data_IF_995993632469
#
_entry.id   IF_995993632469
#
_cell.length_a   1.000
_cell.length_b   1.000
_cell.length_c   1.000
_cell.angle_alpha   90.00
_cell.angle_beta   90.00
_cell.angle_gamma   90.00
#
_symmetry.space_group_name_H-M   'P 1'
#
loop_
_entity.id
_entity.type
_entity.pdbx_description
1 polymer ?
#
# COMPACT_ATOMS: atom_id res chain seq x y z
N UNK A 1 -20.44 14.73 -51.70
CA UNK A 1 -21.16 13.63 -51.99
C UNK A 1 -20.96 13.35 -53.50
N UNK A 2 -21.57 13.07 -53.77
CA UNK A 2 -21.18 12.60 -55.37
C UNK A 2 -21.53 13.81 -56.49
N UNK A 3 -22.07 14.69 -55.83
CA UNK A 3 -23.12 15.99 -56.90
C UNK A 3 -22.58 17.04 -56.98
N UNK A 4 -21.39 16.98 -56.00
CA UNK A 4 -21.02 18.50 -55.14
C UNK A 4 -21.91 19.22 -54.28
N UNK A 5 -23.11 18.78 -53.60
CA UNK A 5 -23.50 19.03 -52.67
C UNK A 5 -23.62 18.70 -51.17
N UNK A 6 -23.75 20.44 -50.35
CA UNK A 6 -23.12 19.64 -49.24
C UNK A 6 -24.49 18.70 -48.98
N UNK A 7 -23.59 17.83 -47.57
CA UNK A 7 -24.52 17.00 -46.94
C UNK A 7 -25.84 17.50 -46.04
N UNK A 8 -26.92 16.84 -46.29
CA UNK A 8 -27.85 17.18 -45.83
C UNK A 8 -27.75 16.99 -44.28
N UNK A 9 -26.62 16.00 -43.81
CA UNK A 9 -26.67 15.65 -42.37
C UNK A 9 -25.30 16.65 -42.15
N UNK A 10 -25.23 17.62 -40.77
CA UNK A 10 -24.06 18.18 -41.04
C UNK A 10 -24.27 17.93 -39.32
N UNK A 11 -22.83 17.37 -38.50
CA UNK A 11 -22.85 17.31 -37.26
C UNK A 11 -22.29 18.54 -36.85
N UNK A 12 -22.46 19.42 -35.96
CA UNK A 12 -21.52 20.22 -35.06
C UNK A 12 -22.71 21.16 -34.15
N UNK A 13 -21.75 22.26 -33.70
CA UNK A 13 -22.08 22.68 -32.61
C UNK A 13 -23.64 24.06 -33.49
N UNK A 14 -24.67 24.42 -33.00
CA UNK A 14 -26.04 24.83 -33.10
C UNK A 14 -24.76 26.10 -34.18
N UNK A 15 -24.10 27.18 -33.41
CA UNK A 15 -23.09 28.12 -34.48
C UNK A 15 -22.29 27.89 -35.57
N UNK A 16 -22.17 26.95 -35.64
CA UNK A 16 -21.45 26.38 -36.88
C UNK A 16 -22.05 25.98 -37.99
N UNK A 17 -23.97 25.50 -37.69
CA UNK A 17 -24.81 24.98 -38.73
C UNK A 17 -25.52 25.92 -39.10
N UNK A 18 -26.39 27.17 -38.00
CA UNK A 18 -27.00 28.03 -38.24
C UNK A 18 -25.94 29.48 -38.57
N UNK A 19 -25.06 29.98 -38.14
CA UNK A 19 -23.99 30.91 -38.36
C UNK A 19 -22.82 30.61 -39.75
N UNK A 20 -22.65 29.44 -39.98
CA UNK A 20 -21.66 29.48 -40.60
C UNK A 20 -19.90 29.47 -40.43
N UNK A 21 -19.93 30.09 -38.40
CA UNK A 21 -18.86 30.36 -38.05
C UNK A 21 -18.09 29.40 -38.10
N UNK A 22 -16.27 29.58 -37.54
CA UNK A 22 -15.50 28.52 -37.99
C UNK A 22 -15.21 28.22 -36.10
N UNK A 23 -15.97 27.57 -35.73
CA UNK A 23 -16.22 27.14 -34.07
C UNK A 23 -14.83 26.50 -33.95
N UNK A 24 -13.81 27.31 -32.93
CA UNK A 24 -12.19 26.88 -32.69
C UNK A 24 -12.38 25.66 -31.46
N UNK A 25 -11.62 24.89 -31.61
CA UNK A 25 -11.73 23.99 -30.10
C UNK A 25 -11.05 24.69 -28.88
N UNK A 26 -10.01 25.25 -28.99
CA UNK A 26 -9.53 26.09 -28.44
C UNK A 26 -10.47 27.40 -27.58
N UNK A 27 -11.46 27.01 -27.02
CA UNK A 27 -12.40 28.49 -26.23
C UNK A 27 -11.86 28.30 -24.95
N UNK A 28 -11.98 28.85 -24.18
CA UNK A 28 -11.43 29.46 -22.79
C UNK A 28 -12.27 28.23 -21.73
N UNK A 29 -13.65 27.78 -22.18
CA UNK A 29 -14.14 26.45 -21.31
C UNK A 29 -13.31 25.37 -22.14
N UNK A 30 -13.05 25.16 -23.00
CA UNK A 30 -12.69 23.66 -23.44
C UNK A 30 -11.40 23.59 -23.07
N UNK A 31 -10.31 24.90 -22.97
CA UNK A 31 -9.10 24.59 -22.34
C UNK A 31 -9.43 24.39 -20.30
N UNK A 32 -9.72 25.12 -20.00
CA UNK A 32 -10.51 24.81 -19.02
C UNK A 32 -10.29 23.53 -18.57
N UNK A 33 -11.47 22.26 -19.20
CA UNK A 33 -11.68 21.07 -19.43
C UNK A 33 -10.61 20.26 -19.45
N UNK A 34 -9.40 21.07 -20.81
CA UNK A 34 -8.13 20.03 -20.89
C UNK A 34 -6.78 20.00 -19.65
N UNK A 35 -7.37 21.54 -18.81
CA UNK A 35 -6.47 21.35 -18.05
C UNK A 35 -6.83 20.33 -16.91
N UNK A 36 -8.01 20.69 -16.30
CA UNK A 36 -8.40 19.55 -15.53
C UNK A 36 -7.99 18.29 -15.89
N UNK A 37 -8.57 17.77 -16.83
CA UNK A 37 -8.09 16.58 -17.53
C UNK A 37 -6.70 15.67 -17.58
N UNK A 38 -5.89 16.67 -17.83
CA UNK A 38 -4.86 16.66 -17.42
C UNK A 38 -3.87 16.66 -16.14
N UNK A 39 -4.23 17.62 -15.35
CA UNK A 39 -4.35 17.63 -14.25
C UNK A 39 -5.19 16.05 -13.56
N UNK A 40 -5.79 15.95 -13.42
CA UNK A 40 -6.30 14.14 -12.97
C UNK A 40 -5.76 13.17 -13.24
N UNK A 41 -5.19 13.30 -14.80
CA UNK A 41 -4.19 12.05 -15.13
C UNK A 41 -3.16 12.38 -14.49
N UNK A 42 -1.92 13.44 -14.57
CA UNK A 42 -0.70 13.58 -13.94
C UNK A 42 -1.07 12.81 -12.45
N UNK A 43 -2.12 13.66 -11.41
CA UNK A 43 -2.28 12.93 -10.27
C UNK A 43 -2.80 11.35 -9.86
N UNK A 44 -3.41 10.70 -11.25
CA UNK A 44 -3.66 9.49 -11.52
C UNK A 44 -2.19 8.68 -11.31
N UNK A 45 -1.09 9.13 -12.08
CA UNK A 45 -0.20 8.44 -12.47
C UNK A 45 0.85 9.02 -11.57
N UNK A 46 0.58 9.89 -10.64
CA UNK A 46 1.99 10.26 -9.73
C UNK A 46 1.42 9.49 -8.30
N UNK A 47 -0.03 8.88 -8.42
CA UNK A 47 -0.22 7.76 -7.61
C UNK A 47 -0.50 6.75 -7.60
N UNK A 48 -0.38 6.19 -9.04
CA UNK A 48 0.19 5.14 -9.42
C UNK A 48 1.75 4.71 -8.90
N UNK A 49 2.64 5.19 -8.86
CA UNK A 49 4.65 5.20 -8.85
C UNK A 49 4.19 4.55 -6.97
N UNK A 50 3.32 5.12 -6.14
CA UNK A 50 3.80 4.93 -5.22
C UNK A 50 3.14 3.34 -4.62
N UNK A 51 2.90 2.51 -5.52
CA UNK A 51 2.25 1.17 -5.13
C UNK A 51 3.54 0.29 -4.49
N UNK A 52 2.68 -0.36 -2.50
CA UNK A 52 3.56 -1.44 -2.55
C UNK A 52 3.59 -2.58 -3.25
N UNK A 53 5.06 -2.65 -3.49
CA UNK A 53 5.25 -4.17 -3.64
C UNK A 53 4.46 -5.69 -3.58
N UNK A 54 4.59 -5.63 -1.88
CA UNK A 54 3.33 -6.64 -1.27
C UNK A 54 2.33 -5.81 -0.38
N UNK A 55 1.57 -6.47 -0.04
CA UNK A 55 0.71 -5.74 0.66
C UNK A 55 0.83 -6.97 2.45
N UNK A 56 1.30 -6.27 3.48
CA UNK A 56 1.40 -6.62 5.15
C UNK A 56 0.27 -6.27 6.12
N UNK A 57 -0.24 -6.56 6.50
CA UNK A 57 -1.26 -6.63 7.55
C UNK A 57 -0.65 -7.62 8.39
N UNK A 58 -0.35 -6.69 9.79
CA UNK A 58 -0.35 -7.14 11.22
C UNK A 58 -1.21 -7.23 12.07
N UNK A 59 -1.92 -8.03 12.25
CA UNK A 59 -3.09 -8.32 13.91
C UNK A 59 -2.71 -8.64 14.87
N UNK A 60 -3.04 -8.14 15.74
CA UNK A 60 -2.51 -8.43 17.36
C UNK A 60 -3.24 -9.70 17.67
N UNK A 61 -2.59 -10.91 18.48
CA UNK A 61 -4.05 -11.70 18.88
C UNK A 61 -4.95 -11.15 20.07
N UNK A 62 -5.89 -11.89 19.95
CA UNK A 62 -6.62 -11.59 21.06
C UNK A 62 -5.82 -11.38 22.46
N UNK A 63 -5.34 -12.16 22.76
CA UNK A 63 -4.10 -11.76 24.04
C UNK A 63 -3.53 -10.64 24.45
N UNK A 64 -3.65 -9.92 25.15
CA UNK A 64 -2.82 -8.65 24.86
C UNK A 64 -1.33 -8.67 25.29
N UNK A 65 -0.70 -9.78 26.28
CA UNK A 65 0.41 -9.71 26.65
C UNK A 65 0.62 -11.70 27.23
N UNK A 66 1.96 -11.96 27.24
CA UNK A 66 2.05 -12.60 28.30
C UNK A 66 3.64 -12.86 29.10
N UNK A 67 3.37 -13.00 30.36
CA UNK A 67 4.43 -13.04 31.23
C UNK A 67 5.15 -14.53 30.95
N UNK A 68 6.67 -14.51 30.65
CA UNK A 68 7.53 -15.80 31.27
C UNK A 68 7.83 -15.78 32.35
N UNK A 69 8.16 -16.89 32.55
CA UNK A 69 9.14 -17.30 34.25
C UNK A 69 9.73 -16.52 33.77
N UNK A 70 10.68 -16.50 33.44
CA UNK A 70 11.86 -15.14 33.26
C UNK A 70 11.61 -14.02 33.52
N UNK A 71 10.12 -13.63 34.05
CA UNK A 71 9.58 -12.02 33.43
C UNK A 71 9.69 -11.55 32.61
N UNK A 72 9.84 -12.35 31.50
CA UNK A 72 10.05 -11.46 30.16
C UNK A 72 7.94 -11.60 29.25
N UNK A 73 8.07 -10.78 28.46
CA UNK A 73 7.07 -10.11 28.16
C UNK A 73 7.26 -10.90 27.19
N UNK A 74 5.87 -11.67 26.14
CA UNK A 74 5.73 -11.68 24.72
C UNK A 74 4.48 -11.68 24.45
N UNK A 75 4.63 -11.42 23.54
CA UNK A 75 3.36 -10.51 22.31
C UNK A 75 3.23 -11.37 21.28
N UNK A 76 1.81 -11.70 21.03
CA UNK A 76 1.84 -12.69 19.69
C UNK A 76 0.66 -11.80 18.44
N UNK A 77 1.06 -11.91 17.25
CA UNK A 77 0.49 -11.16 16.18
C UNK A 77 0.24 -12.29 15.13
N UNK A 78 -0.59 -12.18 14.42
CA UNK A 78 -0.64 -12.72 13.14
C UNK A 78 -0.04 -11.94 12.30
N UNK A 79 0.72 -12.23 11.12
CA UNK A 79 1.19 -11.29 9.87
C UNK A 79 0.52 -11.83 8.72
N UNK A 80 0.09 -10.95 8.05
CA UNK A 80 -0.30 -11.32 6.65
C UNK A 80 0.19 -10.68 5.69
N UNK A 81 0.71 -11.52 4.85
CA UNK A 81 1.49 -10.78 3.47
C UNK A 81 0.76 -11.78 2.08
N UNK A 82 1.02 -10.64 1.34
CA UNK A 82 0.07 -10.76 -0.06
C UNK A 82 0.85 -10.70 -0.97
N UNK A 83 1.35 -11.47 -1.95
CA UNK A 83 2.75 -10.99 -3.38
C UNK A 83 1.70 -10.52 -4.29
N UNK A 84 2.12 -9.88 -4.68
CA UNK A 84 1.30 -8.79 -5.63
C UNK A 84 2.16 -8.56 -6.89
N UNK A 85 3.54 -9.46 -6.88
CA UNK A 85 4.04 -9.78 -8.05
C UNK A 85 3.45 -10.93 -8.39
N UNK A 86 4.22 -11.17 -9.94
CA UNK A 86 4.14 -11.93 -11.16
C UNK A 86 5.02 -12.76 -11.10
N UNK A 87 5.65 -12.93 -9.46
CA UNK A 87 6.85 -14.25 -9.55
C UNK A 87 6.25 -14.22 -8.22
N UNK A 88 7.77 -15.85 -7.65
CA UNK A 88 7.30 -16.18 -6.45
C UNK A 88 8.38 -15.24 -5.47
N UNK A 89 8.46 -14.72 -4.25
CA UNK A 89 8.78 -13.85 -3.29
C UNK A 89 8.88 -15.04 -2.14
N UNK A 90 10.19 -14.50 -1.45
CA UNK A 90 10.14 -15.43 -0.08
C UNK A 90 10.52 -14.35 1.13
N UNK A 91 9.26 -14.16 1.85
CA UNK A 91 9.85 -13.17 3.00
C UNK A 91 9.93 -13.45 4.17
N UNK A 92 11.15 -12.41 4.70
CA UNK A 92 11.52 -12.77 5.83
C UNK A 92 10.99 -11.06 6.79
N UNK A 93 11.70 -11.35 7.78
CA UNK A 93 11.14 -10.06 9.32
C UNK A 93 12.56 -9.82 9.75
N UNK A 94 12.70 -8.43 10.03
CA UNK A 94 13.75 -8.06 10.91
C UNK A 94 13.32 -6.95 11.82
N UNK A 95 13.23 -6.95 13.15
CA UNK A 95 13.28 -5.90 14.01
C UNK A 95 14.47 -4.41 13.98
N UNK A 96 13.56 -3.30 13.85
CA UNK A 96 14.59 -2.54 14.42
C UNK A 96 14.65 -1.59 15.71
N UNK A 97 14.93 -2.57 16.92
CA UNK A 97 15.10 -2.21 18.10
C UNK A 97 15.48 -3.03 18.79
N UNK A 98 16.28 -3.19 19.36
CA UNK A 98 17.23 -4.59 20.21
C UNK A 98 16.74 -4.50 21.44
N UNK A 99 15.63 -3.73 22.39
CA UNK A 99 15.11 -4.15 23.11
C UNK A 99 14.08 -5.60 23.06
N UNK A 100 14.04 -5.60 21.77
CA UNK A 100 13.07 -6.40 21.07
C UNK A 100 13.28 -7.76 20.54
N UNK A 101 13.13 -9.10 20.51
CA UNK A 101 13.77 -10.41 19.57
C UNK A 101 12.26 -11.00 19.31
N UNK A 102 12.33 -11.29 17.92
CA UNK A 102 11.81 -12.61 17.76
C UNK A 102 12.01 -13.73 17.85
N UNK A 103 10.79 -14.24 18.71
CA UNK A 103 10.96 -16.05 19.49
C UNK A 103 10.31 -16.06 18.08
N UNK A 104 9.68 -16.71 17.37
CA UNK A 104 9.07 -17.76 16.33
C UNK A 104 8.64 -16.95 15.26
N UNK A 105 9.37 -17.10 13.88
CA UNK A 105 9.35 -16.84 12.78
C UNK A 105 9.69 -17.65 11.91
N UNK A 106 9.37 -18.23 10.63
CA UNK A 106 9.82 -18.85 9.77
C UNK A 106 9.50 -17.90 8.01
N UNK A 107 10.52 -17.94 7.86
CA UNK A 107 10.58 -17.14 6.73
C UNK A 107 9.83 -18.13 5.63
N UNK A 108 8.88 -17.42 4.61
CA UNK A 108 8.39 -18.64 3.62
C UNK A 108 8.01 -17.95 2.39
N UNK A 109 8.04 -18.53 1.49
CA UNK A 109 7.58 -18.70 -0.19
C UNK A 109 5.88 -18.33 -0.49
N UNK A 110 5.97 -17.34 -0.80
CA UNK A 110 4.39 -17.41 -1.83
C UNK A 110 4.59 -17.15 -3.52
N UNK A 111 4.05 -17.76 -3.75
CA UNK A 111 3.45 -17.72 -5.28
C UNK A 111 2.96 -16.29 -5.65
N UNK A 112 3.06 -16.19 -7.25
CA UNK A 112 2.44 -15.03 -7.78
C UNK A 112 1.12 -14.26 -7.15
N UNK A 113 0.65 -13.26 -7.15
CA UNK A 113 -0.86 -13.37 -6.22
C UNK A 113 -1.17 -13.95 -5.09
N UNK A 114 -0.44 -14.58 -4.50
CA UNK A 114 -1.04 -15.71 -3.56
C UNK A 114 -0.54 -14.98 -1.66
N UNK A 115 -1.70 -15.01 -1.14
CA UNK A 115 -0.96 -14.84 0.45
C UNK A 115 -1.67 -15.40 1.28
N UNK A 116 -0.50 -15.70 2.25
CA UNK A 116 -0.06 -16.50 3.81
C UNK A 116 -0.55 -15.53 5.20
N UNK A 117 -1.07 -16.39 5.97
CA UNK A 117 -1.04 -15.63 7.56
C UNK A 117 0.05 -16.91 8.10
N UNK A 118 0.93 -15.85 8.71
CA UNK A 118 2.11 -16.71 9.35
C UNK A 118 2.04 -15.99 11.35
N UNK A 119 2.32 -17.20 11.98
CA UNK A 119 2.38 -16.38 13.72
C UNK A 119 3.56 -15.85 13.53
N UNK A 120 3.87 -14.62 14.16
CA UNK A 120 5.04 -14.01 14.80
C UNK A 120 5.02 -13.70 16.47
N UNK A 121 5.76 -14.21 17.20
CA UNK A 121 5.94 -13.91 17.95
C UNK A 121 7.11 -13.38 18.46
N UNK A 122 7.01 -11.87 19.04
CA UNK A 122 7.65 -11.10 19.50
C UNK A 122 8.09 -11.36 21.07
N UNK A 123 9.33 -11.52 21.59
CA UNK A 123 9.25 -11.77 23.16
C UNK A 123 10.43 -10.17 23.40
N UNK A 124 10.48 -9.39 24.44
CA UNK A 124 11.13 -8.46 25.22
C UNK A 124 12.92 -9.21 25.77
N UNK A 125 13.66 -8.52 25.67
CA UNK A 125 15.03 -8.68 25.88
C UNK A 125 15.35 -8.65 27.36
N UNK A 126 14.89 -7.49 27.56
CA UNK A 126 15.63 -6.98 29.20
C UNK A 126 14.02 -6.82 29.51
N UNK A 127 13.98 -6.62 31.28
CA UNK A 127 12.96 -6.48 31.99
C UNK A 127 12.23 -5.06 31.49
N UNK A 128 11.09 -4.68 31.43
CA UNK A 128 10.18 -3.41 30.80
C UNK A 128 9.86 -2.74 31.81
N UNK A 129 10.47 -2.98 32.85
CA UNK A 129 9.72 -2.10 33.95
C UNK A 129 10.08 -0.87 34.32
N UNK A 130 10.89 -0.40 33.84
CA UNK A 130 11.40 0.87 33.59
C UNK A 130 11.24 2.32 32.92
N UNK A 131 10.40 1.45 31.49
CA UNK A 131 9.34 2.27 30.99
C UNK A 131 8.08 2.62 31.52
N UNK A 132 7.27 3.89 31.70
CA UNK A 132 5.88 3.77 32.04
C UNK A 132 5.11 3.89 31.14
N UNK A 133 5.36 3.75 29.93
CA UNK A 133 4.25 3.44 29.29
C UNK A 133 3.88 1.67 28.86
N UNK A 134 2.28 1.59 28.92
CA UNK A 134 1.66 0.23 28.78
C UNK A 134 1.84 -0.57 27.71
N UNK A 135 2.36 0.44 26.25
CA UNK A 135 1.68 0.19 25.42
C UNK A 135 3.35 0.55 24.49
N UNK A 136 4.24 0.13 24.08
CA UNK A 136 5.29 0.63 23.56
C UNK A 136 5.45 0.14 21.46
N UNK A 137 5.53 1.49 20.77
CA UNK A 137 4.95 1.52 19.75
C UNK A 137 6.82 0.86 19.17
N UNK A 138 6.63 -0.33 18.66
CA UNK A 138 7.51 -1.06 17.72
C UNK A 138 7.57 -1.12 15.95
N UNK A 139 8.79 -1.36 15.14
CA UNK A 139 8.72 -1.16 13.70
C UNK A 139 9.43 -2.31 13.46
N UNK A 140 8.33 -3.08 12.35
CA UNK A 140 9.29 -4.42 11.99
C UNK A 140 9.24 -4.13 10.24
N UNK A 141 10.10 -4.29 9.70
CA UNK A 141 11.13 -4.14 8.39
C UNK A 141 10.42 -6.11 7.72
N UNK A 142 9.38 -5.94 7.10
CA UNK A 142 9.06 -7.02 6.40
C UNK A 142 9.81 -7.04 5.08
N UNK A 143 10.53 -8.11 4.38
CA UNK A 143 11.55 -7.65 3.12
C UNK A 143 11.16 -8.96 1.90
N UNK A 144 11.45 -8.60 1.11
CA UNK A 144 11.72 -9.83 0.43
C UNK A 144 13.17 -10.53 0.11
N UNK A 145 13.52 -11.63 -0.01
CA UNK A 145 15.25 -11.86 -0.15
C UNK A 145 15.56 -11.75 -1.50
N UNK A 146 14.76 -11.71 -2.68
CA UNK A 146 15.18 -12.01 -3.91
C UNK A 146 15.88 -10.97 -4.95
N UNK A 147 14.45 -9.99 -4.07
CA UNK A 147 14.18 -8.54 -4.36
C UNK A 147 14.64 -7.45 -3.51
N UNK A 148 15.10 -5.90 -3.61
CA UNK A 148 15.34 -5.10 -2.26
C UNK A 148 13.95 -4.63 -1.72
N UNK A 149 12.94 -5.41 -1.82
CA UNK A 149 11.81 -5.20 -1.33
C UNK A 149 11.23 -4.84 0.24
N UNK A 150 11.02 -3.68 0.37
CA UNK A 150 10.56 -3.27 1.62
C UNK A 150 9.36 -2.54 2.39
N UNK A 151 8.35 -3.49 3.20
CA UNK A 151 7.42 -2.80 4.14
C UNK A 151 7.70 -2.49 5.83
N UNK A 152 7.39 -1.33 6.05
CA UNK A 152 7.97 -0.91 7.19
C UNK A 152 6.27 -0.71 7.95
N UNK A 153 5.96 -1.71 9.21
CA UNK A 153 4.95 -1.32 9.93
C UNK A 153 5.27 -1.61 11.20
N UNK A 154 4.25 -0.25 11.78
CA UNK A 154 4.56 0.11 13.45
C UNK A 154 3.82 -1.02 14.03
N UNK A 155 4.44 -1.71 15.23
CA UNK A 155 3.10 -2.28 15.74
C UNK A 155 3.09 -1.69 17.42
N UNK A 156 2.17 -2.29 18.28
CA UNK A 156 2.40 -2.06 19.59
C UNK A 156 2.39 -3.02 20.48
N UNK A 157 3.76 -3.28 21.03
CA UNK A 157 3.50 -3.98 22.20
C UNK A 157 3.05 -3.72 23.66
N UNK A 158 2.56 -4.81 24.20
CA UNK A 158 1.82 -4.23 25.49
C UNK A 158 2.52 -4.93 26.14
N UNK A 159 2.00 -4.75 27.60
CA UNK A 159 2.67 -5.05 28.71
C UNK A 159 1.69 -4.53 30.00
N UNK A 160 2.05 -5.15 31.14
CA UNK A 160 1.43 -5.14 32.34
C UNK A 160 1.08 -3.82 32.87
#
# INVERSE_FOLDING_TARGET
GKLGKPSLINWGSTNKVINKQKVSIFTKRNTTYFVSLFLCIFLAFYFSLEKENFLVNINKTTELYKVTEDKKIVNNYILGVHNTQDETLTFDIKLNDDNFKIKRFEKFSLEAGKRAKKVLIIESVNDLNNIKTKNIPIFIEVYSEEKNYKVVKKLIFSKP
#
